data_IF_659599033612
#
_entry.id   IF_659599033612
#
_cell.length_a   1.000
_cell.length_b   1.000
_cell.length_c   1.000
_cell.angle_alpha   90.00
_cell.angle_beta   90.00
_cell.angle_gamma   90.00
#
_symmetry.space_group_name_H-M   'P 1'
#
loop_
_entity.id
_entity.type
_entity.pdbx_description
1 polymer ?
2 non-polymer ?
3 non-polymer ?
4 water ?
#
# COMPACT_ATOMS: atom_id res chain seq x y z
N UNK A 3 -0.62 -16.39 -19.82
CA UNK A 3 -0.73 -14.90 -20.01
C UNK A 3 0.01 -14.49 -21.23
N UNK A 4 -0.48 -13.36 -21.77
CA UNK A 4 0.27 -12.70 -22.86
C UNK A 4 1.68 -12.39 -22.42
N UNK A 5 2.61 -12.19 -23.35
CA UNK A 5 3.95 -11.73 -23.02
C UNK A 5 3.89 -10.31 -22.50
N UNK A 6 4.66 -9.96 -21.44
CA UNK A 6 4.74 -8.55 -21.07
C UNK A 6 5.26 -7.72 -22.25
N UNK A 7 4.83 -6.52 -22.36
CA UNK A 7 5.21 -5.60 -23.46
C UNK A 7 6.19 -4.55 -22.97
N UNK A 8 7.48 -4.78 -23.16
CA UNK A 8 8.47 -3.82 -22.66
C UNK A 8 8.46 -2.52 -23.39
N UNK A 9 8.15 -2.49 -24.68
CA UNK A 9 8.01 -1.21 -25.41
C UNK A 9 6.90 -0.39 -24.80
N UNK A 10 5.80 -1.04 -24.50
CA UNK A 10 4.70 -0.37 -23.82
C UNK A 10 5.11 0.14 -22.44
N UNK A 11 5.82 -0.69 -21.68
CA UNK A 11 6.28 -0.23 -20.36
C UNK A 11 7.20 1.00 -20.48
N UNK A 12 8.11 0.95 -21.47
CA UNK A 12 9.02 2.08 -21.70
C UNK A 12 8.18 3.35 -21.94
N UNK A 13 7.16 3.24 -22.78
CA UNK A 13 6.32 4.42 -23.12
C UNK A 13 5.60 4.93 -21.88
N UNK A 14 5.13 4.02 -21.00
CA UNK A 14 4.48 4.46 -19.79
C UNK A 14 5.42 5.29 -18.94
N UNK A 15 6.61 4.78 -18.72
CA UNK A 15 7.57 5.54 -17.87
C UNK A 15 7.88 6.87 -18.48
N UNK A 16 8.11 6.90 -19.82
CA UNK A 16 8.42 8.16 -20.45
C UNK A 16 7.32 9.18 -20.31
N UNK A 17 6.06 8.69 -20.44
CA UNK A 17 4.93 9.56 -20.26
C UNK A 17 4.87 10.09 -18.81
N UNK A 18 5.13 9.23 -17.84
CA UNK A 18 5.12 9.68 -16.45
C UNK A 18 6.14 10.80 -16.23
N UNK A 19 7.34 10.67 -16.78
CA UNK A 19 8.30 11.74 -16.66
C UNK A 19 7.76 13.03 -17.30
N UNK A 20 7.13 12.91 -18.48
CA UNK A 20 6.61 14.08 -19.14
C UNK A 20 5.51 14.80 -18.36
N UNK A 21 4.92 14.12 -17.39
CA UNK A 21 3.85 14.60 -16.58
C UNK A 21 4.32 15.06 -15.20
N UNK A 22 5.61 14.92 -14.88
CA UNK A 22 6.16 15.49 -13.68
C UNK A 22 6.82 14.55 -12.75
N UNK A 23 6.86 13.21 -13.06
CA UNK A 23 7.62 12.30 -12.18
C UNK A 23 9.13 12.51 -12.42
N UNK A 24 9.94 12.77 -11.39
CA UNK A 24 11.38 12.82 -11.67
C UNK A 24 11.92 11.53 -12.18
N UNK A 25 11.42 10.41 -11.68
CA UNK A 25 11.82 9.06 -12.03
C UNK A 25 10.64 8.15 -11.99
N UNK A 26 10.73 7.06 -12.76
CA UNK A 26 9.68 6.06 -12.78
C UNK A 26 10.31 4.74 -13.16
N UNK A 27 9.84 3.65 -12.60
CA UNK A 27 10.53 2.37 -12.84
C UNK A 27 9.48 1.28 -12.62
N UNK A 28 9.79 0.05 -13.16
CA UNK A 28 8.89 -1.10 -13.07
C UNK A 28 9.69 -2.35 -13.18
N UNK A 29 9.32 -3.37 -12.37
CA UNK A 29 9.92 -4.70 -12.49
C UNK A 29 8.74 -5.63 -12.62
N UNK A 30 8.89 -6.62 -13.47
CA UNK A 30 7.96 -7.72 -13.68
C UNK A 30 8.73 -9.01 -13.40
N UNK A 31 8.16 -9.87 -12.56
CA UNK A 31 8.63 -11.23 -12.38
C UNK A 31 7.65 -12.12 -13.12
N UNK A 32 8.05 -12.55 -14.34
CA UNK A 32 7.17 -13.34 -15.20
C UNK A 32 7.53 -14.80 -15.12
N UNK A 33 7.06 -15.48 -14.08
CA UNK A 33 7.31 -16.91 -13.91
C UNK A 33 8.81 -17.25 -14.06
N UNK A 34 9.63 -16.45 -13.41
CA UNK A 34 11.06 -16.72 -13.40
C UNK A 34 11.88 -15.88 -14.39
N UNK A 35 11.25 -15.17 -15.29
CA UNK A 35 11.95 -14.30 -16.20
C UNK A 35 11.68 -12.83 -15.78
N UNK A 36 12.75 -12.07 -15.60
CA UNK A 36 12.61 -10.72 -15.08
C UNK A 36 12.51 -9.73 -16.26
N UNK A 37 11.64 -8.72 -16.06
CA UNK A 37 11.64 -7.52 -16.87
C UNK A 37 11.91 -6.34 -15.96
N UNK A 38 12.76 -5.42 -16.36
CA UNK A 38 13.09 -4.28 -15.49
C UNK A 38 13.39 -3.09 -16.34
N UNK A 39 12.72 -1.96 -16.06
CA UNK A 39 12.91 -0.71 -16.77
C UNK A 39 12.83 0.43 -15.77
N UNK A 40 13.59 1.48 -16.07
CA UNK A 40 13.58 2.70 -15.28
C UNK A 40 13.93 3.88 -16.14
N UNK A 41 13.40 5.04 -15.84
CA UNK A 41 13.76 6.27 -16.54
C UNK A 41 13.82 7.39 -15.52
N UNK A 42 14.78 8.30 -15.70
CA UNK A 42 14.83 9.49 -14.85
C UNK A 42 15.68 9.28 -13.60
N UNK A 43 15.34 10.12 -12.61
CA UNK A 43 16.25 10.31 -11.48
C UNK A 43 15.60 9.92 -10.16
N UNK A 44 16.47 9.32 -9.33
CA UNK A 44 16.16 9.08 -7.91
C UNK A 44 16.29 10.35 -7.10
N UNK A 45 17.22 11.20 -7.47
CA UNK A 45 17.48 12.46 -6.75
C UNK A 45 17.59 13.53 -7.81
N UNK A 46 16.59 14.43 -7.84
CA UNK A 46 16.56 15.42 -8.93
C UNK A 46 17.59 16.56 -8.73
N UNK A 47 18.08 16.76 -7.56
CA UNK A 47 19.05 17.81 -7.32
C UNK A 47 20.44 17.31 -7.69
N UNK A 48 20.75 16.04 -7.37
CA UNK A 48 22.06 15.52 -7.72
C UNK A 48 22.09 14.91 -9.07
N UNK A 49 20.93 14.55 -9.59
CA UNK A 49 20.86 13.88 -10.89
C UNK A 49 21.10 12.37 -10.86
N UNK A 50 21.26 11.78 -9.68
CA UNK A 50 21.44 10.31 -9.60
C UNK A 50 20.28 9.60 -10.26
N UNK A 51 20.56 8.65 -11.15
CA UNK A 51 19.53 7.92 -11.85
C UNK A 51 18.74 6.98 -10.92
N UNK A 52 17.46 6.85 -11.20
CA UNK A 52 16.63 5.87 -10.51
C UNK A 52 16.89 4.50 -11.13
N UNK A 53 16.77 3.49 -10.30
CA UNK A 53 16.92 2.11 -10.72
C UNK A 53 15.90 1.22 -10.02
N UNK A 54 15.68 0.05 -10.58
CA UNK A 54 14.70 -0.87 -9.97
C UNK A 54 15.18 -1.45 -8.66
N UNK A 55 16.42 -1.29 -8.25
CA UNK A 55 16.86 -1.78 -6.95
C UNK A 55 16.76 -0.71 -5.87
N UNK A 56 16.35 0.52 -6.22
CA UNK A 56 16.23 1.55 -5.19
C UNK A 56 15.10 1.24 -4.21
N UNK A 57 15.40 1.35 -2.92
CA UNK A 57 14.31 1.24 -1.92
C UNK A 57 13.43 2.45 -1.99
N UNK A 58 12.16 2.30 -1.49
CA UNK A 58 11.21 3.35 -1.51
C UNK A 58 10.13 3.09 -0.48
N UNK A 59 9.32 4.12 -0.25
CA UNK A 59 8.17 4.01 0.71
C UNK A 59 6.98 3.48 -0.06
N UNK A 60 6.47 2.33 0.35
CA UNK A 60 5.38 1.66 -0.38
C UNK A 60 4.01 2.15 -0.01
N UNK A 61 3.94 3.05 0.98
CA UNK A 61 2.65 3.61 1.37
C UNK A 61 1.69 2.54 1.74
N UNK A 62 0.46 2.74 1.24
CA UNK A 62 -0.68 1.91 1.62
C UNK A 62 -0.61 0.48 1.18
N UNK A 63 0.41 0.08 0.40
CA UNK A 63 0.69 -1.34 0.27
C UNK A 63 0.89 -1.99 1.61
N UNK A 64 1.33 -1.21 2.61
CA UNK A 64 1.41 -1.67 3.97
C UNK A 64 0.16 -2.33 4.45
N UNK A 65 -1.02 -1.88 4.00
CA UNK A 65 -2.29 -2.48 4.46
C UNK A 65 -2.31 -3.98 4.16
N UNK A 66 -1.73 -4.44 3.04
CA UNK A 66 -1.71 -5.84 2.74
C UNK A 66 -0.84 -6.61 3.74
N UNK A 67 0.29 -6.03 4.16
CA UNK A 67 1.13 -6.63 5.21
C UNK A 67 0.36 -6.74 6.50
N UNK A 68 -0.34 -5.67 6.89
CA UNK A 68 -1.17 -5.70 8.12
C UNK A 68 -2.26 -6.77 8.04
N UNK A 69 -2.90 -6.85 6.86
CA UNK A 69 -3.95 -7.87 6.69
C UNK A 69 -3.39 -9.28 6.79
N UNK A 70 -2.22 -9.55 6.20
CA UNK A 70 -1.64 -10.88 6.33
C UNK A 70 -1.43 -11.22 7.81
N UNK A 71 -0.85 -10.31 8.61
CA UNK A 71 -0.64 -10.61 10.00
C UNK A 71 -1.99 -10.93 10.67
N UNK A 72 -3.02 -10.10 10.45
CA UNK A 72 -4.31 -10.36 11.10
C UNK A 72 -4.88 -11.66 10.66
N UNK A 73 -4.77 -12.04 9.40
CA UNK A 73 -5.33 -13.32 8.93
C UNK A 73 -4.57 -14.50 9.51
N UNK A 74 -3.24 -14.40 9.73
CA UNK A 74 -2.55 -15.42 10.42
C UNK A 74 -3.04 -15.52 11.86
N UNK A 75 -3.35 -14.40 12.50
CA UNK A 75 -3.96 -14.49 13.84
C UNK A 75 -5.30 -15.18 13.82
N UNK A 76 -6.09 -15.00 12.79
CA UNK A 76 -7.33 -15.76 12.62
C UNK A 76 -7.02 -17.25 12.53
N UNK A 77 -6.05 -17.61 11.71
CA UNK A 77 -5.65 -19.00 11.60
C UNK A 77 -5.26 -19.61 12.95
N UNK A 78 -4.61 -18.85 13.79
CA UNK A 78 -4.11 -19.31 15.05
C UNK A 78 -5.22 -19.28 16.12
N UNK A 79 -6.45 -18.81 15.81
CA UNK A 79 -7.52 -18.82 16.81
C UNK A 79 -7.52 -17.65 17.74
N UNK A 80 -6.81 -16.57 17.36
CA UNK A 80 -6.64 -15.40 18.25
C UNK A 80 -7.56 -14.29 17.90
N UNK A 81 -8.26 -14.37 16.74
CA UNK A 81 -9.01 -13.30 16.19
C UNK A 81 -10.20 -13.85 15.40
N UNK A 82 -11.39 -13.29 15.50
CA UNK A 82 -12.54 -13.68 14.75
C UNK A 82 -12.94 -12.47 13.87
N UNK A 83 -12.96 -12.68 12.56
CA UNK A 83 -13.27 -11.55 11.68
C UNK A 83 -14.64 -10.94 11.96
N UNK A 84 -15.59 -11.73 12.46
CA UNK A 84 -16.98 -11.23 12.59
C UNK A 84 -17.28 -10.75 14.00
N UNK A 85 -16.29 -10.74 14.88
CA UNK A 85 -16.46 -10.10 16.16
C UNK A 85 -16.29 -8.59 16.05
N UNK A 86 -16.95 -7.90 17.01
CA UNK A 86 -16.83 -6.45 17.19
C UNK A 86 -15.38 -6.04 17.40
N UNK A 87 -14.88 -4.95 16.80
CA UNK A 87 -13.60 -4.42 17.18
C UNK A 87 -13.53 -4.18 18.68
N UNK A 88 -14.59 -3.59 19.23
CA UNK A 88 -14.64 -3.25 20.64
C UNK A 88 -14.62 -4.46 21.55
N UNK A 89 -14.86 -5.66 21.03
CA UNK A 89 -14.65 -6.87 21.84
C UNK A 89 -13.19 -6.99 22.26
N UNK A 90 -12.27 -6.62 21.34
CA UNK A 90 -10.84 -6.74 21.58
C UNK A 90 -10.21 -5.44 22.14
N UNK A 91 -10.80 -4.31 21.76
CA UNK A 91 -10.27 -3.00 22.11
C UNK A 91 -11.42 -2.22 22.77
N UNK A 92 -11.73 -2.53 24.03
CA UNK A 92 -12.97 -2.02 24.58
C UNK A 92 -13.03 -0.50 24.58
N UNK A 93 -14.19 0.03 24.23
CA UNK A 93 -14.44 1.44 24.18
C UNK A 93 -13.73 2.19 23.07
N UNK A 94 -13.11 1.44 22.13
CA UNK A 94 -12.37 2.18 21.11
C UNK A 94 -13.24 2.95 20.11
N UNK A 95 -14.19 2.23 19.53
CA UNK A 95 -15.01 2.79 18.44
C UNK A 95 -16.37 3.20 18.95
N UNK A 96 -17.00 4.17 18.23
CA UNK A 96 -18.28 4.74 18.67
C UNK A 96 -19.40 3.73 18.50
N UNK A 97 -19.25 2.66 17.78
CA UNK A 97 -20.33 1.74 17.53
C UNK A 97 -19.75 0.32 17.78
N UNK A 98 -20.32 -0.36 18.76
CA UNK A 98 -19.94 -1.72 19.00
C UNK A 98 -20.24 -2.65 17.83
N UNK A 99 -21.11 -2.31 16.93
CA UNK A 99 -21.43 -3.19 15.81
C UNK A 99 -20.40 -3.15 14.71
N UNK A 100 -19.38 -2.30 14.77
CA UNK A 100 -18.30 -2.34 13.76
C UNK A 100 -17.41 -3.54 13.99
N UNK A 101 -17.28 -4.37 12.99
CA UNK A 101 -16.50 -5.63 13.12
C UNK A 101 -15.15 -5.52 12.45
N UNK A 102 -14.31 -6.55 12.80
CA UNK A 102 -12.97 -6.63 12.27
C UNK A 102 -13.01 -6.73 10.75
N UNK A 103 -13.91 -7.58 10.21
CA UNK A 103 -14.03 -7.78 8.76
C UNK A 103 -14.37 -6.44 8.10
N UNK A 104 -15.28 -5.70 8.72
CA UNK A 104 -15.68 -4.41 8.16
C UNK A 104 -14.52 -3.39 8.12
N UNK A 105 -13.72 -3.37 9.19
CA UNK A 105 -12.55 -2.46 9.15
C UNK A 105 -11.63 -2.88 8.04
N UNK A 106 -11.34 -4.20 7.92
CA UNK A 106 -10.34 -4.65 6.94
C UNK A 106 -10.75 -4.46 5.50
N UNK A 107 -12.04 -4.29 5.24
CA UNK A 107 -12.59 -4.11 3.91
C UNK A 107 -13.07 -2.69 3.68
N UNK A 108 -12.78 -1.75 4.59
CA UNK A 108 -13.21 -0.37 4.43
C UNK A 108 -14.71 -0.24 4.36
N UNK A 109 -15.43 -1.05 5.16
CA UNK A 109 -16.90 -0.96 5.27
C UNK A 109 -17.32 -0.51 6.64
N UNK A 110 -16.43 0.02 7.44
CA UNK A 110 -16.74 0.37 8.84
C UNK A 110 -17.49 1.67 9.04
N UNK A 111 -17.40 2.60 8.05
CA UNK A 111 -17.89 3.96 8.19
C UNK A 111 -16.96 4.88 8.93
N UNK A 112 -15.81 4.40 9.40
CA UNK A 112 -14.93 5.31 10.18
C UNK A 112 -14.39 6.41 9.27
N UNK A 113 -14.48 7.65 9.75
CA UNK A 113 -14.03 8.84 9.02
C UNK A 113 -12.53 8.75 8.85
N UNK A 114 -12.03 9.08 7.69
CA UNK A 114 -10.58 9.03 7.46
C UNK A 114 -9.93 10.30 8.03
N UNK A 115 -9.14 10.17 9.09
CA UNK A 115 -8.47 11.31 9.77
C UNK A 115 -7.60 12.04 8.78
N UNK A 116 -7.09 11.39 7.72
CA UNK A 116 -6.21 12.06 6.82
C UNK A 116 -6.93 13.18 6.00
N UNK A 117 -8.27 13.10 5.94
CA UNK A 117 -9.16 14.14 5.47
C UNK A 117 -8.75 15.54 6.07
N UNK A 118 -8.44 15.52 7.34
CA UNK A 118 -8.20 16.73 8.14
C UNK A 118 -6.66 17.02 8.13
N UNK A 119 -5.84 16.12 7.67
CA UNK A 119 -4.40 16.34 7.60
C UNK A 119 -3.96 16.88 6.26
N UNK A 120 -4.46 16.35 5.13
CA UNK A 120 -3.81 16.62 3.85
C UNK A 120 -4.68 17.24 2.79
N UNK A 121 -5.68 17.92 3.17
CA UNK A 121 -6.46 18.71 2.29
C UNK A 121 -5.60 19.72 1.56
N UNK A 122 -4.67 20.36 2.30
CA UNK A 122 -3.61 21.15 1.69
C UNK A 122 -2.37 20.29 1.73
N UNK A 123 -1.87 19.86 0.56
CA UNK A 123 -0.90 18.80 0.49
C UNK A 123 0.40 19.09 1.18
N UNK A 124 1.08 20.20 0.73
CA UNK A 124 2.39 20.49 1.25
C UNK A 124 2.30 20.98 2.71
N UNK A 125 1.40 21.92 3.06
CA UNK A 125 1.26 22.27 4.49
C UNK A 125 0.96 21.08 5.33
N UNK A 126 0.10 20.17 4.88
CA UNK A 126 -0.20 18.97 5.68
C UNK A 126 1.02 18.09 5.88
N UNK A 127 1.81 17.89 4.83
CA UNK A 127 3.06 17.17 4.96
C UNK A 127 3.98 17.81 5.97
N UNK A 128 4.13 19.15 5.89
CA UNK A 128 5.01 19.84 6.84
C UNK A 128 4.46 19.70 8.24
N UNK A 129 3.17 19.59 8.42
CA UNK A 129 2.48 19.39 9.68
C UNK A 129 2.83 18.06 10.35
N UNK A 130 2.83 16.96 9.60
CA UNK A 130 2.93 15.65 10.14
C UNK A 130 4.32 15.05 10.06
N UNK A 131 5.19 15.54 9.16
CA UNK A 131 6.33 14.73 8.76
C UNK A 131 7.25 14.37 9.91
N UNK A 132 7.33 15.25 10.90
CA UNK A 132 8.25 15.07 12.05
C UNK A 132 7.47 14.83 13.32
N UNK A 133 6.23 14.41 13.25
CA UNK A 133 5.43 14.11 14.43
C UNK A 133 5.45 12.62 14.66
N UNK A 134 5.30 12.26 15.94
CA UNK A 134 5.10 10.88 16.37
C UNK A 134 3.75 10.81 17.02
N UNK A 135 2.85 10.00 16.45
CA UNK A 135 1.50 9.80 16.94
C UNK A 135 1.41 8.43 17.62
N UNK A 136 0.61 8.30 18.66
CA UNK A 136 0.20 6.96 19.07
C UNK A 136 -0.94 6.50 18.19
N UNK A 137 -1.21 5.18 18.17
CA UNK A 137 -2.37 4.67 17.48
C UNK A 137 -3.63 5.38 17.97
N UNK A 138 -3.76 5.52 19.31
CA UNK A 138 -4.97 6.13 19.86
C UNK A 138 -5.10 7.54 19.39
N UNK A 139 -4.00 8.29 19.24
CA UNK A 139 -4.10 9.68 18.79
C UNK A 139 -4.84 9.73 17.47
N UNK A 140 -4.50 8.80 16.55
CA UNK A 140 -5.09 8.80 15.22
C UNK A 140 -6.57 8.41 15.26
N UNK A 141 -6.91 7.40 16.11
CA UNK A 141 -8.29 7.08 16.29
C UNK A 141 -9.09 8.27 16.82
N UNK A 142 -8.52 8.95 17.84
CA UNK A 142 -9.24 10.13 18.36
C UNK A 142 -9.50 11.18 17.30
N UNK A 143 -8.53 11.38 16.45
CA UNK A 143 -8.73 12.34 15.34
C UNK A 143 -9.85 11.94 14.46
N UNK A 144 -9.97 10.65 14.10
CA UNK A 144 -11.12 10.20 13.30
C UNK A 144 -12.43 10.47 14.02
N UNK A 145 -12.44 10.14 15.32
CA UNK A 145 -13.71 10.18 16.10
C UNK A 145 -14.12 11.62 16.40
N UNK A 146 -13.41 12.62 16.01
CA UNK A 146 -13.92 14.00 16.02
C UNK A 146 -15.06 14.11 15.02
N UNK A 147 -15.20 13.16 14.10
CA UNK A 147 -16.23 13.16 13.09
C UNK A 147 -17.14 11.96 13.28
N UNK A 148 -18.37 12.10 12.84
CA UNK A 148 -19.25 10.92 12.86
C UNK A 148 -18.82 9.90 11.79
N UNK A 149 -19.39 8.71 11.94
CA UNK A 149 -19.16 7.73 10.86
C UNK A 149 -19.86 8.21 9.59
N UNK A 150 -19.47 7.68 8.48
CA UNK A 150 -20.03 8.11 7.18
C UNK A 150 -21.05 7.14 6.60
N UNK A 151 -21.20 5.95 7.25
CA UNK A 151 -22.22 5.01 6.81
C UNK A 151 -22.38 4.01 7.94
N UNK A 152 -23.47 3.25 7.86
CA UNK A 152 -23.74 2.20 8.88
C UNK A 152 -22.69 1.08 8.76
N UNK A 153 -22.50 0.33 9.85
CA UNK A 153 -21.46 -0.72 9.82
C UNK A 153 -21.70 -1.69 8.70
N UNK A 154 -20.67 -1.93 7.87
CA UNK A 154 -20.70 -2.89 6.78
C UNK A 154 -21.40 -2.39 5.52
N UNK A 155 -22.02 -1.18 5.55
CA UNK A 155 -23.00 -0.87 4.55
C UNK A 155 -22.43 -0.35 3.25
N UNK A 156 -21.26 0.22 3.26
CA UNK A 156 -20.74 0.93 2.11
C UNK A 156 -19.22 0.83 2.15
N UNK A 157 -18.64 0.79 0.99
CA UNK A 157 -17.16 0.92 0.87
C UNK A 157 -16.75 2.36 0.92
N UNK A 158 -15.84 2.69 1.79
CA UNK A 158 -15.27 4.04 1.90
C UNK A 158 -13.88 3.91 2.41
N UNK A 159 -12.89 4.10 1.53
CA UNK A 159 -11.51 3.86 1.97
C UNK A 159 -11.16 4.78 3.14
N UNK A 160 -10.55 4.21 4.18
CA UNK A 160 -10.18 5.03 5.32
C UNK A 160 -8.96 4.49 5.98
N UNK A 161 -7.93 5.31 6.12
CA UNK A 161 -6.74 4.93 6.89
C UNK A 161 -7.05 4.53 8.29
N UNK A 162 -8.10 5.11 8.89
CA UNK A 162 -8.46 4.80 10.24
C UNK A 162 -8.62 3.29 10.44
N UNK A 163 -9.15 2.62 9.40
CA UNK A 163 -9.32 1.18 9.48
C UNK A 163 -8.02 0.42 9.73
N UNK A 164 -6.94 0.87 9.10
CA UNK A 164 -5.69 0.14 9.25
C UNK A 164 -4.85 0.68 10.43
N UNK A 165 -5.22 1.81 11.02
CA UNK A 165 -4.79 2.14 12.38
C UNK A 165 -5.40 1.15 13.36
N UNK A 166 -6.73 0.89 13.25
CA UNK A 166 -7.34 -0.14 14.05
C UNK A 166 -6.62 -1.48 13.86
N UNK A 167 -6.27 -1.84 12.62
CA UNK A 167 -5.54 -3.07 12.38
C UNK A 167 -4.28 -3.19 13.20
N UNK A 168 -3.47 -2.11 13.21
CA UNK A 168 -2.25 -2.14 13.98
C UNK A 168 -2.49 -2.28 15.47
N UNK A 169 -3.51 -1.59 15.97
CA UNK A 169 -3.85 -1.76 17.40
C UNK A 169 -4.26 -3.17 17.71
N UNK A 170 -5.01 -3.79 16.84
CA UNK A 170 -5.42 -5.20 17.05
C UNK A 170 -4.22 -6.08 17.06
N UNK A 171 -3.32 -5.88 16.11
CA UNK A 171 -2.10 -6.73 16.12
C UNK A 171 -1.34 -6.59 17.40
N UNK A 172 -1.07 -5.35 17.83
CA UNK A 172 -0.25 -5.16 19.00
C UNK A 172 -0.95 -5.64 20.26
N UNK A 173 -2.27 -5.41 20.41
CA UNK A 173 -2.81 -5.89 21.66
C UNK A 173 -2.85 -7.40 21.65
N UNK A 174 -3.31 -8.07 20.59
CA UNK A 174 -3.57 -9.52 20.66
C UNK A 174 -2.24 -10.29 20.72
N UNK A 175 -1.16 -9.74 20.19
CA UNK A 175 0.11 -10.42 20.26
C UNK A 175 1.00 -10.01 21.38
N UNK A 176 0.83 -8.79 21.90
CA UNK A 176 1.77 -8.28 22.90
C UNK A 176 3.09 -7.82 22.28
N UNK A 177 3.19 -7.73 20.95
CA UNK A 177 4.41 -7.37 20.26
C UNK A 177 4.13 -6.14 19.42
N UNK A 178 5.17 -5.47 18.96
CA UNK A 178 5.02 -4.39 18.05
C UNK A 178 4.67 -4.86 16.63
N UNK A 179 4.05 -3.98 15.84
CA UNK A 179 3.82 -4.37 14.45
C UNK A 179 5.16 -4.64 13.78
N UNK A 180 6.24 -3.92 14.05
CA UNK A 180 7.50 -4.22 13.40
C UNK A 180 7.94 -5.67 13.63
N UNK A 181 7.82 -6.12 14.90
CA UNK A 181 8.20 -7.48 15.22
C UNK A 181 7.32 -8.49 14.47
N UNK A 182 6.03 -8.22 14.43
CA UNK A 182 5.12 -9.15 13.73
C UNK A 182 5.41 -9.17 12.23
N UNK A 183 5.60 -8.02 11.63
CA UNK A 183 5.94 -8.03 10.20
C UNK A 183 7.21 -8.83 9.99
N UNK A 184 8.22 -8.56 10.83
CA UNK A 184 9.54 -9.18 10.62
C UNK A 184 9.39 -10.72 10.74
N UNK A 185 8.74 -11.19 11.78
CA UNK A 185 8.73 -12.61 12.06
C UNK A 185 7.77 -13.36 11.16
N UNK A 186 6.66 -12.76 10.75
CA UNK A 186 5.66 -13.43 9.98
C UNK A 186 5.82 -13.28 8.49
N UNK A 187 6.52 -12.28 8.05
CA UNK A 187 6.56 -11.93 6.60
C UNK A 187 8.00 -11.68 6.15
N UNK A 188 8.70 -10.69 6.73
CA UNK A 188 9.97 -10.29 6.13
C UNK A 188 11.00 -11.40 6.22
N UNK A 189 11.12 -12.02 7.41
CA UNK A 189 12.13 -13.10 7.55
C UNK A 189 11.72 -14.32 6.74
N UNK A 190 10.49 -14.85 6.88
CA UNK A 190 10.16 -16.12 6.10
C UNK A 190 10.35 -15.95 4.63
N UNK A 191 10.05 -14.77 4.05
CA UNK A 191 10.16 -14.56 2.62
C UNK A 191 11.53 -14.02 2.22
N UNK A 192 12.42 -13.79 3.21
CA UNK A 192 13.74 -13.24 2.91
C UNK A 192 13.65 -11.92 2.17
N UNK A 193 12.83 -11.01 2.69
CA UNK A 193 12.65 -9.68 2.08
C UNK A 193 13.73 -8.75 2.55
N UNK A 194 14.93 -8.87 1.94
CA UNK A 194 16.14 -8.15 2.42
C UNK A 194 16.10 -6.66 2.20
N UNK A 195 15.17 -6.17 1.39
CA UNK A 195 15.03 -4.73 1.15
C UNK A 195 13.81 -4.12 1.90
N UNK A 196 13.19 -4.93 2.79
CA UNK A 196 11.93 -4.52 3.37
C UNK A 196 12.09 -4.22 4.87
N UNK A 197 11.54 -3.07 5.27
CA UNK A 197 11.73 -2.57 6.63
C UNK A 197 10.50 -1.91 7.14
N UNK A 198 10.39 -1.88 8.48
CA UNK A 198 9.40 -1.05 9.18
C UNK A 198 10.17 -0.42 10.31
N UNK A 199 10.53 0.85 10.16
CA UNK A 199 11.48 1.52 11.04
C UNK A 199 10.80 2.65 11.82
N UNK A 200 9.50 2.82 11.72
CA UNK A 200 8.81 3.88 12.42
C UNK A 200 9.22 4.01 13.87
N UNK A 201 9.48 5.21 14.36
CA UNK A 201 9.34 6.52 13.69
C UNK A 201 10.62 7.05 13.08
N UNK A 202 11.62 6.21 12.79
CA UNK A 202 12.81 6.68 12.10
C UNK A 202 12.48 7.26 10.75
N UNK A 203 13.16 8.33 10.38
CA UNK A 203 12.94 9.03 9.13
C UNK A 203 13.91 8.66 8.02
N UNK A 204 14.95 7.91 8.34
CA UNK A 204 15.93 7.50 7.37
C UNK A 204 15.43 6.26 6.62
N UNK A 205 15.66 6.24 5.33
CA UNK A 205 15.43 5.05 4.50
C UNK A 205 16.75 4.33 4.41
N UNK A 206 16.83 3.10 4.91
CA UNK A 206 18.15 2.40 4.91
C UNK A 206 18.57 2.06 3.51
N UNK A 207 19.86 2.24 3.23
CA UNK A 207 20.47 1.86 1.92
C UNK A 207 20.06 2.81 0.82
N UNK A 208 20.43 2.41 -0.38
CA UNK A 208 20.24 3.26 -1.56
C UNK A 208 18.73 3.28 -1.86
N UNK A 209 18.22 4.51 -2.04
CA UNK A 209 16.81 4.71 -2.18
C UNK A 209 16.48 5.78 -3.17
N UNK A 210 15.26 5.72 -3.68
CA UNK A 210 14.72 6.87 -4.43
C UNK A 210 14.29 7.92 -3.45
N UNK A 211 14.60 9.19 -3.74
CA UNK A 211 14.00 10.27 -3.01
C UNK A 211 12.59 10.46 -3.48
N UNK A 212 11.74 10.96 -2.61
CA UNK A 212 10.34 11.24 -2.96
C UNK A 212 10.13 12.72 -3.15
N UNK A 213 9.31 13.07 -4.12
CA UNK A 213 9.06 14.50 -4.43
C UNK A 213 7.59 14.78 -4.43
N UNK A 214 7.15 15.58 -3.48
CA UNK A 214 5.75 15.89 -3.36
C UNK A 214 5.43 17.03 -4.30
N UNK A 215 4.43 16.82 -5.16
CA UNK A 215 3.93 17.85 -6.06
C UNK A 215 3.03 18.76 -5.29
N UNK A 216 3.23 20.09 -5.34
CA UNK A 216 2.37 20.98 -4.63
C UNK A 216 0.99 21.05 -5.27
N UNK A 217 0.03 21.52 -4.50
CA UNK A 217 -1.32 21.68 -5.05
C UNK A 217 -1.39 22.74 -6.17
N UNK A 218 -0.53 23.71 -6.14
CA UNK A 218 -0.53 24.81 -7.15
C UNK A 218 0.10 24.32 -8.45
N UNK A 219 -0.61 24.43 -9.56
CA UNK A 219 -0.05 24.06 -10.82
C UNK A 219 1.26 24.78 -11.06
N UNK A 220 2.23 23.98 -11.56
CA UNK A 220 3.56 24.53 -11.90
C UNK A 220 4.41 24.77 -10.71
N UNK A 221 4.02 24.51 -9.46
CA UNK A 221 4.83 24.80 -8.27
C UNK A 221 6.03 23.95 -8.17
N UNK A 222 7.04 24.44 -7.45
CA UNK A 222 8.29 23.67 -7.24
C UNK A 222 8.04 22.43 -6.40
N UNK A 223 8.77 21.36 -6.72
CA UNK A 223 8.65 20.12 -5.96
C UNK A 223 9.32 20.21 -4.62
N UNK A 224 8.76 19.47 -3.64
CA UNK A 224 9.24 19.40 -2.27
C UNK A 224 9.83 18.02 -2.02
N UNK A 225 11.03 17.95 -1.50
CA UNK A 225 11.65 16.67 -1.14
C UNK A 225 10.90 16.14 0.11
N UNK A 226 10.22 15.01 -0.06
CA UNK A 226 9.45 14.43 1.04
C UNK A 226 9.99 13.09 1.48
N UNK A 227 11.24 12.81 1.13
CA UNK A 227 11.84 11.50 1.42
C UNK A 227 11.80 11.11 2.86
N UNK A 228 12.26 12.00 3.73
CA UNK A 228 12.53 11.64 5.17
C UNK A 228 11.42 12.15 6.04
N UNK A 229 10.62 11.22 6.57
CA UNK A 229 9.51 11.56 7.45
C UNK A 229 9.29 10.37 8.33
N UNK A 230 8.52 10.55 9.42
CA UNK A 230 8.27 9.46 10.33
C UNK A 230 7.26 8.45 9.78
N UNK A 231 6.36 8.94 8.91
CA UNK A 231 5.20 8.21 8.47
C UNK A 231 4.37 7.76 9.68
N UNK A 232 4.45 8.51 10.78
CA UNK A 232 3.72 8.16 11.99
C UNK A 232 2.23 8.40 11.79
N UNK A 233 1.86 9.26 10.83
CA UNK A 233 0.46 9.47 10.54
C UNK A 233 -0.19 8.21 9.97
N UNK A 234 0.59 7.28 9.46
CA UNK A 234 0.05 6.06 8.81
C UNK A 234 0.39 4.77 9.58
N UNK A 235 1.62 4.54 9.95
CA UNK A 235 2.01 3.35 10.69
C UNK A 235 1.55 2.08 9.99
N UNK A 236 0.71 1.26 10.59
CA UNK A 236 0.25 0.00 9.99
C UNK A 236 -0.69 0.20 8.80
N UNK A 237 -1.03 1.49 8.49
CA UNK A 237 -1.75 1.83 7.26
C UNK A 237 -0.80 2.23 6.14
N UNK A 238 0.49 2.45 6.41
CA UNK A 238 1.32 3.01 5.31
C UNK A 238 2.83 3.14 5.51
N UNK A 239 3.50 2.62 6.53
CA UNK A 239 4.91 2.97 6.77
C UNK A 239 5.95 1.94 6.29
N UNK A 240 5.61 0.87 5.60
CA UNK A 240 6.65 -0.09 5.15
C UNK A 240 7.52 0.53 4.06
N UNK A 241 8.82 0.19 4.12
CA UNK A 241 9.79 0.47 3.08
C UNK A 241 10.09 -0.84 2.35
N UNK A 242 10.22 -0.83 1.03
CA UNK A 242 10.53 -2.04 0.30
C UNK A 242 11.20 -1.72 -1.03
N UNK A 243 11.18 -2.73 -1.89
CA UNK A 243 11.76 -2.65 -3.20
C UNK A 243 10.81 -3.36 -4.18
N UNK A 244 11.04 -3.12 -5.47
CA UNK A 244 10.21 -3.83 -6.48
C UNK A 244 10.37 -5.32 -6.39
N UNK A 245 11.62 -5.82 -6.17
CA UNK A 245 11.77 -7.27 -6.08
C UNK A 245 11.02 -7.81 -4.89
N UNK A 246 11.13 -7.15 -3.75
CA UNK A 246 10.45 -7.68 -2.56
C UNK A 246 8.94 -7.58 -2.60
N UNK A 247 8.36 -6.56 -3.20
CA UNK A 247 6.91 -6.52 -3.29
C UNK A 247 6.43 -7.62 -4.26
N UNK A 248 7.21 -7.84 -5.35
CA UNK A 248 6.88 -8.96 -6.24
C UNK A 248 6.90 -10.29 -5.49
N UNK A 249 7.96 -10.51 -4.70
CA UNK A 249 8.01 -11.72 -3.92
C UNK A 249 6.81 -11.84 -2.95
N UNK A 250 6.49 -10.74 -2.28
CA UNK A 250 5.39 -10.76 -1.29
C UNK A 250 4.05 -11.12 -1.96
N UNK A 251 3.68 -10.38 -3.03
CA UNK A 251 2.38 -10.64 -3.60
C UNK A 251 2.29 -11.98 -4.28
N UNK A 252 3.43 -12.44 -4.87
CA UNK A 252 3.38 -13.79 -5.45
C UNK A 252 3.29 -14.85 -4.36
N UNK A 253 3.90 -14.64 -3.20
CA UNK A 253 3.72 -15.59 -2.09
C UNK A 253 2.30 -15.58 -1.58
N UNK A 254 1.71 -14.39 -1.47
CA UNK A 254 0.34 -14.27 -0.99
C UNK A 254 -0.57 -15.04 -1.93
N UNK A 255 -0.53 -14.72 -3.24
CA UNK A 255 -1.54 -15.28 -4.13
C UNK A 255 -1.33 -16.75 -4.36
N UNK A 256 -0.10 -17.25 -4.27
CA UNK A 256 0.19 -18.66 -4.41
C UNK A 256 -0.05 -19.45 -3.18
N UNK A 257 -0.55 -18.84 -2.09
CA UNK A 257 -0.97 -19.61 -0.97
C UNK A 257 0.00 -19.82 0.19
N UNK A 258 1.11 -19.04 0.22
CA UNK A 258 2.16 -19.34 1.14
C UNK A 258 2.06 -18.58 2.48
N UNK A 259 1.11 -17.67 2.64
CA UNK A 259 1.15 -16.78 3.81
C UNK A 259 0.04 -17.01 4.77
N UNK A 260 -0.90 -17.92 4.52
CA UNK A 260 -2.03 -18.17 5.44
C UNK A 260 -2.74 -19.42 4.93
N UNK A 261 -3.72 -19.85 5.71
CA UNK A 261 -4.50 -20.99 5.21
C UNK A 261 -5.29 -20.64 3.98
N UNK A 262 -5.73 -21.69 3.24
CA UNK A 262 -6.62 -21.46 2.09
C UNK A 262 -7.88 -20.78 2.55
N UNK A 263 -8.46 -21.14 3.68
CA UNK A 263 -9.72 -20.52 4.20
C UNK A 263 -9.50 -19.04 4.34
N UNK A 264 -8.38 -18.62 4.96
CA UNK A 264 -8.22 -17.18 5.17
C UNK A 264 -7.89 -16.43 3.87
N UNK A 265 -7.15 -17.06 2.95
CA UNK A 265 -6.99 -16.37 1.67
C UNK A 265 -8.31 -16.17 0.97
N UNK A 266 -9.24 -17.15 1.08
CA UNK A 266 -10.55 -16.96 0.49
C UNK A 266 -11.27 -15.80 1.13
N UNK A 267 -11.20 -15.62 2.41
CA UNK A 267 -11.81 -14.47 3.06
C UNK A 267 -11.20 -13.15 2.57
N UNK A 268 -9.87 -13.18 2.38
CA UNK A 268 -9.17 -12.01 1.91
C UNK A 268 -9.62 -11.58 0.51
N UNK A 269 -10.11 -12.53 -0.28
CA UNK A 269 -10.50 -12.30 -1.67
C UNK A 269 -12.03 -12.24 -1.81
N UNK A 270 -12.76 -12.02 -0.75
CA UNK A 270 -14.21 -11.74 -0.89
C UNK A 270 -14.33 -10.27 -1.25
N UNK A 271 -14.71 -9.98 -2.48
CA UNK A 271 -14.60 -8.62 -3.00
C UNK A 271 -15.80 -7.74 -2.65
N UNK A 272 -15.54 -6.58 -2.10
CA UNK A 272 -16.45 -5.48 -1.96
C UNK A 272 -16.28 -4.58 -3.17
N UNK A 273 -17.35 -4.20 -3.86
CA UNK A 273 -17.20 -3.32 -5.04
C UNK A 273 -16.67 -1.98 -4.68
N UNK A 274 -15.65 -1.54 -5.45
CA UNK A 274 -15.08 -0.21 -5.33
C UNK A 274 -15.62 0.66 -6.47
N UNK A 275 -15.52 0.13 -7.68
CA UNK A 275 -16.10 0.74 -8.87
C UNK A 275 -16.30 -0.34 -9.87
N UNK A 276 -16.66 -0.02 -11.11
CA UNK A 276 -16.99 -1.12 -12.03
C UNK A 276 -15.82 -1.98 -12.46
N UNK A 277 -14.59 -1.54 -12.18
CA UNK A 277 -13.39 -2.35 -12.55
C UNK A 277 -12.53 -2.69 -11.38
N UNK A 278 -13.02 -2.54 -10.15
CA UNK A 278 -12.19 -2.74 -8.99
C UNK A 278 -12.99 -3.26 -7.83
N UNK A 279 -12.33 -4.06 -7.01
CA UNK A 279 -12.83 -4.56 -5.76
C UNK A 279 -11.82 -4.38 -4.66
N UNK A 280 -12.30 -4.54 -3.41
CA UNK A 280 -11.44 -4.50 -2.24
C UNK A 280 -11.81 -5.71 -1.39
N UNK A 281 -10.84 -6.48 -0.94
CA UNK A 281 -11.06 -7.68 -0.16
C UNK A 281 -10.81 -7.33 1.30
N UNK A 282 -9.82 -7.99 1.89
CA UNK A 282 -9.36 -7.64 3.25
C UNK A 282 -7.93 -7.16 3.08
N UNK A 283 -7.75 -5.84 3.07
CA UNK A 283 -6.44 -5.26 2.83
C UNK A 283 -5.81 -5.67 1.48
N UNK A 284 -6.66 -5.78 0.43
CA UNK A 284 -6.22 -6.30 -0.86
C UNK A 284 -7.13 -5.69 -1.92
N UNK A 285 -6.54 -5.27 -3.02
CA UNK A 285 -7.27 -4.70 -4.14
C UNK A 285 -7.31 -5.67 -5.30
N UNK A 286 -8.43 -5.66 -6.06
CA UNK A 286 -8.56 -6.31 -7.32
C UNK A 286 -8.73 -5.22 -8.40
N UNK A 287 -7.92 -5.30 -9.46
CA UNK A 287 -8.10 -4.44 -10.64
C UNK A 287 -8.41 -5.28 -11.85
N UNK A 288 -9.44 -4.91 -12.59
CA UNK A 288 -9.83 -5.66 -13.78
C UNK A 288 -9.26 -4.92 -14.99
N UNK A 289 -8.43 -5.64 -15.73
CA UNK A 289 -7.67 -4.96 -16.85
C UNK A 289 -8.40 -5.10 -18.15
N UNK A 290 -8.04 -4.41 -19.18
CA UNK A 290 -8.81 -4.23 -20.34
C UNK A 290 -8.96 -5.51 -21.09
N UNK A 291 -8.02 -6.39 -20.99
CA UNK A 291 -8.06 -7.61 -21.80
C UNK A 291 -8.83 -8.69 -21.07
N UNK A 292 -9.44 -8.41 -19.92
CA UNK A 292 -10.20 -9.57 -19.28
C UNK A 292 -9.42 -10.31 -18.23
N UNK A 293 -8.29 -9.85 -17.83
CA UNK A 293 -7.43 -10.30 -16.76
C UNK A 293 -7.73 -9.43 -15.51
N UNK A 294 -7.87 -10.09 -14.33
CA UNK A 294 -7.87 -9.41 -13.06
C UNK A 294 -6.53 -9.64 -12.35
N UNK A 295 -6.05 -8.63 -11.66
CA UNK A 295 -4.82 -8.72 -10.89
C UNK A 295 -5.11 -8.18 -9.46
N UNK A 296 -4.20 -8.56 -8.54
CA UNK A 296 -4.49 -8.50 -7.12
C UNK A 296 -3.30 -7.93 -6.39
N UNK A 297 -3.51 -6.97 -5.49
CA UNK A 297 -2.37 -6.34 -4.82
C UNK A 297 -2.78 -5.08 -4.14
N UNK A 298 -1.96 -4.03 -4.22
CA UNK A 298 -2.34 -2.79 -3.59
C UNK A 298 -1.57 -1.66 -4.21
N UNK A 299 -2.06 -0.45 -4.01
CA UNK A 299 -1.44 0.83 -4.37
C UNK A 299 -0.91 1.57 -3.13
N UNK A 300 -0.01 2.49 -3.38
CA UNK A 300 0.47 3.38 -2.37
C UNK A 300 0.63 4.82 -2.91
N UNK A 301 0.42 5.84 -2.03
CA UNK A 301 0.50 7.21 -2.39
C UNK A 301 1.16 8.07 -1.32
N UNK A 302 1.91 7.48 -0.44
CA UNK A 302 2.60 8.24 0.61
C UNK A 302 3.48 9.31 0.01
N UNK A 303 3.68 10.40 0.71
CA UNK A 303 4.19 11.63 0.07
C UNK A 303 5.46 11.37 -0.72
N UNK A 304 5.38 11.69 -2.02
CA UNK A 304 6.47 11.57 -2.91
C UNK A 304 6.62 10.22 -3.64
N UNK A 305 5.74 9.27 -3.35
CA UNK A 305 5.91 7.91 -3.93
C UNK A 305 4.54 7.35 -4.37
N UNK A 306 4.39 7.09 -5.64
CA UNK A 306 3.23 6.34 -6.13
C UNK A 306 3.65 4.93 -6.50
N UNK A 307 3.01 3.93 -5.87
CA UNK A 307 3.30 2.54 -6.01
C UNK A 307 2.09 1.74 -6.55
N UNK A 308 2.34 0.85 -7.50
CA UNK A 308 1.41 -0.19 -7.87
C UNK A 308 2.13 -1.52 -7.65
N UNK A 309 1.53 -2.47 -6.95
CA UNK A 309 2.16 -3.79 -6.74
C UNK A 309 1.04 -4.82 -6.90
N UNK A 310 1.04 -5.57 -7.97
CA UNK A 310 -0.07 -6.49 -8.29
C UNK A 310 0.47 -7.80 -8.85
N UNK A 311 -0.24 -8.87 -8.59
CA UNK A 311 0.09 -10.20 -9.12
C UNK A 311 -1.12 -10.86 -9.72
N UNK A 312 -0.84 -11.81 -10.59
CA UNK A 312 -1.92 -12.67 -11.12
C UNK A 312 -2.47 -13.56 -10.07
N UNK A 313 -3.62 -14.16 -10.34
CA UNK A 313 -4.35 -14.94 -9.38
C UNK A 313 -3.56 -16.07 -8.77
N UNK A 314 -2.65 -16.70 -9.57
CA UNK A 314 -1.84 -17.80 -9.07
C UNK A 314 -0.47 -17.33 -8.59
N UNK A 315 -0.23 -16.02 -8.62
CA UNK A 315 1.07 -15.49 -8.16
C UNK A 315 2.22 -15.66 -9.13
N UNK A 316 1.97 -16.27 -10.31
CA UNK A 316 3.12 -16.54 -11.17
C UNK A 316 3.63 -15.37 -11.92
N UNK A 317 2.88 -14.30 -12.09
CA UNK A 317 3.42 -13.06 -12.63
C UNK A 317 3.10 -11.95 -11.64
N UNK A 318 4.12 -11.19 -11.28
CA UNK A 318 3.95 -10.05 -10.38
C UNK A 318 4.63 -8.82 -10.98
N UNK A 319 4.09 -7.67 -10.68
CA UNK A 319 4.53 -6.38 -11.20
C UNK A 319 4.57 -5.37 -10.10
N UNK A 320 5.66 -4.61 -9.94
CA UNK A 320 5.70 -3.47 -9.08
C UNK A 320 6.25 -2.29 -9.85
N UNK A 321 5.51 -1.19 -9.83
CA UNK A 321 5.88 0.08 -10.47
C UNK A 321 5.90 1.17 -9.46
N UNK A 322 6.86 2.09 -9.61
CA UNK A 322 7.05 3.21 -8.71
C UNK A 322 7.35 4.43 -9.52
N UNK A 323 6.68 5.54 -9.21
CA UNK A 323 7.08 6.86 -9.64
C UNK A 323 7.38 7.65 -8.41
N UNK A 324 8.50 8.39 -8.35
CA UNK A 324 8.86 9.15 -7.14
C UNK A 324 8.31 10.57 -7.10
N UNK A 325 7.01 10.64 -7.40
CA UNK A 325 6.25 11.81 -7.01
C UNK A 325 4.90 11.33 -6.46
N UNK A 326 4.18 12.22 -5.83
CA UNK A 326 2.78 11.99 -5.51
C UNK A 326 2.05 13.31 -5.62
N UNK A 327 0.73 13.28 -5.40
CA UNK A 327 -0.16 14.43 -5.62
C UNK A 327 -0.08 14.94 -7.06
N UNK A 328 -0.16 13.97 -7.96
CA UNK A 328 -0.06 14.25 -9.41
C UNK A 328 -0.88 13.18 -10.07
N UNK A 329 -2.20 13.43 -10.26
CA UNK A 329 -3.05 12.36 -10.75
C UNK A 329 -2.70 11.99 -12.18
N UNK A 330 -2.12 12.90 -12.96
CA UNK A 330 -1.67 12.46 -14.32
C UNK A 330 -0.68 11.35 -14.19
N UNK A 331 0.33 11.50 -13.33
CA UNK A 331 1.31 10.44 -13.10
C UNK A 331 0.64 9.20 -12.54
N UNK A 332 -0.24 9.39 -11.56
CA UNK A 332 -0.86 8.21 -10.97
C UNK A 332 -1.59 7.40 -12.01
N UNK A 333 -2.40 8.03 -12.85
CA UNK A 333 -3.16 7.33 -13.86
C UNK A 333 -2.27 6.73 -14.91
N UNK A 334 -1.21 7.42 -15.32
CA UNK A 334 -0.29 6.88 -16.27
C UNK A 334 0.38 5.62 -15.72
N UNK A 335 0.81 5.67 -14.45
CA UNK A 335 1.54 4.51 -13.92
C UNK A 335 0.66 3.30 -13.82
N UNK A 336 -0.68 3.43 -13.69
CA UNK A 336 -1.55 2.27 -13.74
C UNK A 336 -1.44 1.51 -15.02
N UNK A 337 -1.06 2.19 -16.12
CA UNK A 337 -0.92 1.53 -17.42
C UNK A 337 0.19 0.48 -17.41
N UNK A 338 1.14 0.53 -16.46
CA UNK A 338 2.14 -0.54 -16.37
C UNK A 338 1.44 -1.87 -16.20
N UNK A 339 0.31 -1.93 -15.54
CA UNK A 339 -0.35 -3.23 -15.35
C UNK A 339 -0.89 -3.77 -16.67
N UNK A 340 -1.41 -2.84 -17.50
CA UNK A 340 -1.89 -3.21 -18.82
C UNK A 340 -0.75 -3.82 -19.64
N UNK A 341 0.37 -3.05 -19.73
CA UNK A 341 1.47 -3.55 -20.55
C UNK A 341 2.05 -4.83 -20.03
N UNK A 342 2.16 -4.97 -18.69
CA UNK A 342 2.80 -6.12 -18.11
C UNK A 342 1.96 -7.38 -18.14
N UNK A 343 0.64 -7.26 -18.02
CA UNK A 343 -0.23 -8.41 -18.00
C UNK A 343 -0.97 -8.62 -19.32
N UNK A 344 -1.47 -7.59 -19.93
CA UNK A 344 -2.20 -7.70 -21.21
C UNK A 344 -1.29 -7.77 -22.39
N UNK A 345 -0.09 -7.22 -22.31
CA UNK A 345 0.86 -7.23 -23.39
C UNK A 345 0.49 -6.30 -24.54
N UNK A 346 1.12 -6.55 -25.68
CA UNK A 346 0.93 -5.72 -26.87
C UNK A 346 -0.50 -5.90 -27.32
N UNK A 347 -1.11 -4.78 -27.75
CA UNK A 347 -2.51 -4.76 -28.17
C UNK A 347 -2.72 -5.31 -29.57
#
# INVERSE_FOLDING_TARGET
ADLPAPDDTGLQAVLHTALSQGAPGAMVRVDDNGTIHQLSEGVADRATGRAITTTDRFRVGSVTKSFSAVVLLQLVDEGKLDLDASVNTYLPGLLPDDRITVRQVMSHRSGLYDYTNDMFAQTVPGFESVRNKVFSYQDLITLSLKHGVTNAPGAAYSYSNTNFVVAGMLIEKLTGHSVATEYQNRIFTPLNLTDTFYVHPDTVIPGTHANGYLTPDEAGGALVDSTEQTVSWAQSAGAVISSTQDLDTFFSALMSGQLMSAAQLAQMQQWTTVNSTQGYGLGLRRRDLSCGISVYGHTGTVQGYYTYAFASKDGKRSVTALANTSNNVNVLNTMARTLESAFCGKPTT
#
